data_IF_851621731687
#
_entry.id   IF_851621731687
#
_cell.length_a   1.000
_cell.length_b   1.000
_cell.length_c   1.000
_cell.angle_alpha   90.00
_cell.angle_beta   90.00
_cell.angle_gamma   90.00
#
_symmetry.space_group_name_H-M   'P 1'
#
loop_
_entity.id
_entity.type
_entity.pdbx_description
1 polymer ?
#
# COMPACT_ATOMS: atom_id res chain seq x y z
N UNK A 1 -9.09 7.02 -18.05
CA UNK A 1 -10.11 5.97 -17.28
C UNK A 1 -8.84 5.48 -16.23
N UNK A 2 -7.77 4.70 -16.68
CA UNK A 2 -7.01 3.82 -15.75
C UNK A 2 -6.39 4.66 -14.72
N UNK A 3 -5.91 6.15 -15.24
CA UNK A 3 -5.01 6.66 -14.17
C UNK A 3 -5.65 6.88 -13.18
N UNK A 4 -6.66 7.62 -13.40
CA UNK A 4 -8.27 8.32 -12.29
C UNK A 4 -8.16 6.70 -11.38
N UNK A 5 -8.52 5.36 -11.82
CA UNK A 5 -8.76 4.31 -11.02
C UNK A 5 -7.35 4.26 -10.15
N UNK A 6 -6.20 4.08 -10.52
CA UNK A 6 -4.94 4.03 -10.09
C UNK A 6 -4.88 5.23 -8.81
N UNK A 7 -5.21 6.45 -8.88
CA UNK A 7 -4.97 7.44 -8.02
C UNK A 7 -5.90 7.06 -6.88
N UNK A 8 -7.17 6.97 -7.25
CA UNK A 8 -7.95 6.75 -6.31
C UNK A 8 -7.90 5.24 -5.69
N UNK A 9 -7.41 3.94 -5.91
CA UNK A 9 -7.21 3.13 -4.88
C UNK A 9 -5.58 3.58 -4.15
N UNK A 10 -5.07 4.39 -4.19
CA UNK A 10 -3.35 5.14 -4.14
C UNK A 10 -4.44 5.77 -2.91
N UNK A 11 -5.35 6.86 -2.83
CA UNK A 11 -6.01 8.08 -1.91
C UNK A 11 -6.11 6.80 -0.64
N UNK A 12 -7.39 5.86 -1.44
CA UNK A 12 -8.14 4.79 -0.55
C UNK A 12 -6.93 4.19 0.55
N UNK A 13 -6.24 3.61 0.26
CA UNK A 13 -4.78 3.37 0.68
C UNK A 13 -4.32 4.34 1.77
N UNK A 14 -3.86 5.22 1.70
CA UNK A 14 -3.24 6.40 2.21
C UNK A 14 -4.42 6.67 3.22
N UNK A 15 -5.54 6.28 3.39
CA UNK A 15 -6.78 7.09 4.16
C UNK A 15 -6.72 5.85 4.72
N UNK A 16 -6.76 4.59 4.58
CA UNK A 16 -6.74 3.42 5.54
C UNK A 16 -5.17 3.44 6.63
N UNK A 17 -4.39 3.67 6.35
CA UNK A 17 -2.78 3.80 6.53
C UNK A 17 -2.66 5.31 7.64
N UNK A 18 -3.83 6.42 7.24
CA UNK A 18 -4.06 7.27 8.08
C UNK A 18 -4.79 7.26 9.26
N UNK A 19 -5.76 6.31 9.19
CA UNK A 19 -6.78 6.00 10.23
C UNK A 19 -6.10 5.36 11.84
N UNK A 20 -5.03 4.61 11.26
CA UNK A 20 -4.06 3.60 11.60
C UNK A 20 -2.98 4.56 12.41
N UNK A 21 -3.23 5.53 11.52
CA UNK A 21 -1.30 6.85 12.25
C UNK A 21 -2.32 7.76 13.26
N UNK A 22 -3.67 7.73 12.64
CA UNK A 22 -4.57 8.10 14.13
C UNK A 22 -4.34 7.58 15.20
N UNK A 23 -4.70 6.70 15.49
CA UNK A 23 -4.54 5.64 16.52
C UNK A 23 -3.21 5.38 17.39
N UNK A 24 -2.00 5.39 16.69
CA UNK A 24 -1.27 5.76 17.13
C UNK A 24 -0.32 6.97 17.07
N UNK A 25 -1.02 8.16 17.47
CA UNK A 25 0.00 9.25 17.44
C UNK A 25 0.65 9.83 16.37
N UNK A 26 0.35 9.52 15.00
CA UNK A 26 1.31 9.58 13.79
C UNK A 26 1.02 10.63 13.50
N UNK A 27 1.76 11.59 12.50
CA UNK A 27 1.11 12.52 11.54
C UNK A 27 0.24 12.27 10.55
N UNK A 28 -0.75 12.50 9.88
CA UNK A 28 -1.48 12.00 8.60
C UNK A 28 -0.17 12.28 7.26
N UNK A 29 -0.38 11.28 6.48
CA UNK A 29 0.15 11.48 5.29
C UNK A 29 -0.84 11.84 4.34
N UNK A 30 -0.25 13.38 3.12
CA UNK A 30 -1.01 14.02 2.53
C UNK A 30 -0.44 14.37 1.02
N UNK A 31 -1.37 14.50 0.28
CA UNK A 31 -0.58 14.28 -1.27
C UNK A 31 -0.40 15.84 -1.42
N UNK A 32 0.45 15.69 -2.05
CA UNK A 32 1.36 15.36 -2.78
C UNK A 32 2.22 14.21 -1.53
N UNK A 33 2.34 12.99 -2.24
CA UNK A 33 3.72 12.16 -1.18
C UNK A 33 4.73 12.92 -1.10
N UNK A 34 5.54 12.36 -0.27
CA UNK A 34 6.99 12.60 0.13
C UNK A 34 7.72 11.49 -0.45
N UNK A 35 8.83 11.55 -1.61
CA UNK A 35 9.88 10.28 -0.79
C UNK A 35 9.51 9.41 0.03
N UNK A 36 9.62 9.71 1.62
CA UNK A 36 9.68 9.13 2.73
C UNK A 36 8.42 8.78 3.36
N UNK A 37 7.18 9.58 2.59
CA UNK A 37 5.40 8.24 2.37
C UNK A 37 5.33 7.58 1.89
N UNK A 38 5.95 7.84 0.08
CA UNK A 38 5.99 6.76 -0.59
C UNK A 38 7.06 5.35 -0.07
N UNK A 39 8.18 5.33 0.77
CA UNK A 39 8.54 4.30 1.09
C UNK A 39 7.90 4.00 2.41
N UNK A 40 7.59 4.46 3.36
CA UNK A 40 6.12 3.92 4.28
C UNK A 40 5.46 3.16 3.70
N UNK A 41 4.61 4.35 2.89
CA UNK A 41 3.82 2.90 2.29
C UNK A 41 4.23 2.09 1.32
N UNK A 42 5.42 1.72 1.09
CA UNK A 42 5.77 0.57 0.30
C UNK A 42 6.39 -0.44 1.08
N UNK A 43 6.86 -0.15 2.49
CA UNK A 43 7.30 -0.98 3.63
C UNK A 43 5.99 -1.55 4.27
N UNK A 44 5.32 -0.74 4.07
CA UNK A 44 3.94 -1.48 4.63
C UNK A 44 3.50 -2.25 3.80
N UNK A 45 3.37 -2.23 2.77
CA UNK A 45 2.59 -3.33 1.42
C UNK A 45 3.28 -4.67 1.62
N UNK A 46 4.82 -4.81 2.04
CA UNK A 46 5.59 -5.81 1.83
C UNK A 46 5.15 -6.02 3.40
N UNK A 47 5.33 -6.07 3.88
CA UNK A 47 4.82 -6.26 5.71
C UNK A 47 3.77 -7.45 5.23
N UNK A 48 2.61 -6.82 4.94
CA UNK A 48 1.36 -7.37 4.33
C UNK A 48 1.47 -8.22 3.57
N UNK A 49 2.36 -8.41 2.56
CA UNK A 49 2.56 -9.05 1.66
C UNK A 49 3.65 -10.71 2.28
N UNK A 50 3.77 -10.13 3.22
CA UNK A 50 5.08 -11.40 3.77
C UNK A 50 4.09 -12.91 3.62
N UNK A 51 4.07 -13.62 4.07
CA UNK A 51 4.15 -15.30 4.49
C UNK A 51 2.72 -15.22 5.27
N UNK A 52 3.69 -15.18 6.34
CA UNK A 52 2.69 -14.71 7.31
C UNK A 52 1.25 -13.62 7.74
N UNK A 53 1.72 -12.37 7.33
CA UNK A 53 0.37 -11.26 7.19
C UNK A 53 -0.44 -11.58 6.06
N UNK A 54 -0.20 -12.40 5.34
CA UNK A 54 -1.11 -12.66 3.78
C UNK A 54 -2.14 -14.12 4.29
N UNK A 55 -1.50 -15.05 4.63
CA UNK A 55 -2.41 -15.92 5.59
C UNK A 55 -2.75 -15.74 6.66
N UNK A 56 -2.78 -14.55 7.43
CA UNK A 56 -3.14 -14.32 9.30
C UNK A 56 -2.84 -15.52 9.44
N UNK A 57 -1.37 -15.78 9.52
CA UNK A 57 -0.89 -17.26 10.66
C UNK A 57 -1.67 -18.27 9.94
N UNK A 58 -2.46 -18.77 8.63
CA UNK A 58 -3.18 -19.81 8.66
C UNK A 58 -4.32 -19.13 9.04
N UNK A 59 -4.97 -18.72 9.60
CA UNK A 59 -6.28 -17.81 9.75
C UNK A 59 -7.45 -18.40 8.71
N UNK A 60 -6.76 -17.84 7.79
CA UNK A 60 -7.85 -17.65 6.82
C UNK A 60 -7.73 -18.48 5.03
N UNK A 61 -8.42 -18.78 4.56
CA UNK A 61 -8.60 -20.04 3.30
C UNK A 61 -7.78 -19.63 2.72
N UNK A 62 -7.41 -20.42 1.92
CA UNK A 62 -6.37 -19.92 0.59
C UNK A 62 -7.19 -19.31 -0.53
N UNK A 63 -8.30 -19.31 -0.77
CA UNK A 63 -9.16 -18.34 -1.72
C UNK A 63 -9.18 -16.85 -1.00
N UNK A 64 -9.34 -16.70 0.65
CA UNK A 64 -9.00 -15.04 0.81
C UNK A 64 -7.43 -15.04 0.94
N UNK A 65 -6.41 -15.70 1.11
CA UNK A 65 -5.48 -15.26 0.80
C UNK A 65 -4.81 -14.47 -0.96
N UNK A 66 -5.56 -15.79 -1.23
CA UNK A 66 -5.30 -14.90 -2.63
C UNK A 66 -5.96 -13.82 -3.44
N UNK A 67 -7.43 -13.37 -2.81
CA UNK A 67 -8.06 -12.29 -2.77
C UNK A 67 -6.88 -11.40 -1.92
N UNK A 68 -6.65 -11.31 -1.32
CA UNK A 68 -5.85 -9.95 0.04
C UNK A 68 -4.38 -10.00 -0.79
N UNK A 69 -3.98 -11.03 -1.70
CA UNK A 69 -2.90 -10.66 -2.56
C UNK A 69 -3.03 -9.88 -3.34
N UNK A 70 -4.12 -9.93 -4.40
CA UNK A 70 -4.54 -9.27 -5.43
C UNK A 70 -4.69 -7.70 -5.51
N UNK A 71 -5.52 -7.68 -4.19
CA UNK A 71 -5.61 -6.35 -3.66
C UNK A 71 -4.11 -5.77 -3.23
N UNK A 72 -3.39 -6.27 -2.50
CA UNK A 72 -2.25 -5.71 -2.50
C UNK A 72 -1.13 -5.49 -3.47
N UNK A 73 -1.37 -6.27 -4.30
CA UNK A 73 -0.23 -5.94 -5.34
C UNK A 73 -0.99 -4.97 -6.33
N UNK A 74 -2.44 -4.67 -5.88
CA UNK A 74 -2.85 -3.97 -7.31
C UNK A 74 -2.70 -2.67 -6.58
N UNK A 75 -2.61 -2.22 -5.41
CA UNK A 75 -2.13 -1.62 -4.50
C UNK A 75 -0.76 -1.12 -4.69
N UNK A 76 0.17 -1.66 -4.75
CA UNK A 76 1.52 -1.13 -5.30
C UNK A 76 1.76 -1.04 -6.42
N UNK A 77 1.44 -1.32 -7.17
CA UNK A 77 1.10 -0.85 -8.79
C UNK A 77 0.50 0.31 -8.72
N UNK A 78 -0.90 0.80 -7.87
CA UNK A 78 -1.02 2.08 -8.00
C UNK A 78 0.17 3.49 -7.16
N UNK A 79 1.04 3.02 -6.19
CA UNK A 79 1.89 3.62 -5.34
C UNK A 79 3.34 3.89 -6.76
N UNK A 80 3.63 2.63 -7.36
CA UNK A 80 4.41 2.31 -8.20
C UNK A 80 4.25 3.75 -9.22
N UNK A 81 3.07 3.73 -10.01
CA UNK A 81 2.36 4.27 -10.86
C UNK A 81 2.14 5.69 -10.78
N UNK A 82 1.91 6.19 -9.27
CA UNK A 82 2.31 7.47 -8.63
C UNK A 82 3.59 7.78 -8.44
N UNK A 83 4.76 7.28 -8.03
CA UNK A 83 5.48 7.47 -8.06
C UNK A 83 6.21 8.06 -9.39
N UNK A 84 6.10 6.91 -10.67
CA UNK A 84 6.24 7.50 -11.97
C UNK A 84 5.92 8.50 -12.37
N UNK A 85 5.02 9.40 -12.30
CA UNK A 85 4.39 10.22 -12.47
C UNK A 85 4.85 11.61 -11.70
N UNK A 86 5.06 11.61 -10.36
CA UNK A 86 5.76 12.75 -9.67
C UNK A 86 7.36 12.95 -9.46
N UNK A 87 8.15 12.16 -10.37
CA UNK A 87 9.54 11.68 -9.90
C UNK A 87 9.90 11.86 -8.53
N UNK A 88 9.40 10.61 -8.23
CA UNK A 88 9.68 9.82 -7.00
C UNK A 88 10.53 8.31 -7.48
N UNK A 89 11.40 7.88 -6.88
CA UNK A 89 12.13 6.79 -6.73
C UNK A 89 10.98 5.95 -6.86
N UNK A 90 11.20 4.86 -7.22
CA UNK A 90 9.99 3.86 -7.02
C UNK A 90 10.51 2.47 -6.18
N UNK A 91 9.60 2.54 -4.32
CA UNK A 91 10.65 2.17 -3.39
C UNK A 91 10.61 0.22 -4.01
N UNK A 92 11.31 -0.58 -2.92
CA UNK A 92 11.39 -1.86 -3.68
C UNK A 92 10.40 -2.44 -2.42
N UNK A 93 9.54 -3.19 -3.14
CA UNK A 93 8.58 -4.39 -2.48
C UNK A 93 9.36 -5.89 -1.56
N UNK A 94 10.16 -5.41 -0.53
CA UNK A 94 10.67 -6.92 0.35
C UNK A 94 9.95 -7.50 1.41
N UNK A 95 10.12 -8.86 0.73
CA UNK A 95 9.64 -9.45 2.10
C UNK A 95 9.49 -11.00 1.74
#
# INVERSE_FOLDING_TARGET
MKAHQAQYILEQFVDSTNRWNSIFGKEPMTFPLSQQNANSLMDKLAGELSPENLHCDGEISHAQAQRKFRELNTIKKALETYCLNNWLDTPECVY
#
